data_IF_898623668526
#
_entry.id   IF_898623668526
#
_cell.length_a   1.000
_cell.length_b   1.000
_cell.length_c   1.000
_cell.angle_alpha   90.00
_cell.angle_beta   90.00
_cell.angle_gamma   90.00
#
_symmetry.space_group_name_H-M   'P 1'
#
loop_
_entity.id
_entity.type
_entity.pdbx_description
1 polymer ?
#
# COMPACT_ATOMS: atom_id res chain seq x y z
N UNK A 1 4.00 -2.44 -19.83
CA UNK A 1 3.59 -0.47 -19.87
C UNK A 1 2.94 -0.82 -18.51
N UNK A 2 2.13 0.41 -17.62
CA UNK A 2 1.54 0.77 -16.70
C UNK A 2 0.44 -0.70 -16.19
N UNK A 3 -0.07 -0.98 -16.73
CA UNK A 3 -1.21 -2.43 -16.43
C UNK A 3 -0.38 -3.05 -16.12
N UNK A 4 0.86 -4.03 -16.99
CA UNK A 4 1.82 -4.71 -16.09
C UNK A 4 2.27 -4.82 -15.02
N UNK A 5 2.74 -3.24 -14.89
CA UNK A 5 3.77 -2.84 -13.40
C UNK A 5 2.85 -3.34 -12.61
N UNK A 6 1.52 -2.82 -11.89
CA UNK A 6 1.01 -2.94 -11.48
C UNK A 6 -0.11 -4.14 -11.33
N UNK A 7 -0.10 -5.22 -12.26
CA UNK A 7 -1.02 -6.54 -12.47
C UNK A 7 -2.19 -6.47 -13.11
N UNK A 8 -2.62 -5.15 -13.36
CA UNK A 8 -4.15 -4.43 -14.09
C UNK A 8 -4.15 -5.24 -15.31
N UNK A 9 -3.49 -6.36 -15.70
CA UNK A 9 -3.24 -7.04 -17.04
C UNK A 9 -3.45 -8.67 -17.19
N UNK A 10 -3.69 -9.33 -15.69
CA UNK A 10 -3.65 -10.39 -15.55
C UNK A 10 -4.32 -11.44 -14.67
N UNK A 11 -4.87 -12.25 -14.35
CA UNK A 11 -5.66 -13.05 -13.54
C UNK A 11 -4.45 -13.39 -12.62
N UNK A 12 -5.15 -12.81 -10.84
CA UNK A 12 -3.98 -12.99 -9.99
C UNK A 12 -4.66 -13.26 -8.67
N UNK A 13 -4.43 -14.42 -7.95
CA UNK A 13 -4.89 -14.93 -6.76
C UNK A 13 -4.51 -13.85 -5.74
N UNK A 14 -3.39 -13.34 -5.17
CA UNK A 14 -3.23 -12.29 -4.69
C UNK A 14 -3.04 -10.82 -5.23
N UNK A 15 -3.57 -10.23 -4.52
CA UNK A 15 -3.26 -8.53 -4.64
C UNK A 15 -3.17 -8.14 -3.58
N UNK A 16 -2.22 -7.20 -4.11
CA UNK A 16 -1.25 -6.17 -2.81
C UNK A 16 -2.12 -5.05 -3.21
N UNK A 17 -2.12 -4.53 -2.38
CA UNK A 17 -2.64 -2.58 -2.64
C UNK A 17 -2.06 -1.88 -1.19
N UNK A 18 -1.18 -0.69 -1.21
CA UNK A 18 -0.76 -0.07 -0.42
C UNK A 18 -0.03 0.74 -1.08
N UNK A 19 0.55 1.76 0.35
CA UNK A 19 1.98 2.80 -0.11
C UNK A 19 3.27 2.65 -0.29
N UNK A 20 3.87 3.31 0.25
CA UNK A 20 5.58 2.87 0.31
C UNK A 20 6.09 1.56 1.14
N UNK A 21 5.22 1.85 2.16
CA UNK A 21 5.61 0.80 3.33
C UNK A 21 5.26 -1.19 2.85
N UNK A 22 4.51 -1.21 2.63
CA UNK A 22 4.11 -2.37 2.02
C UNK A 22 4.65 -2.53 0.30
N UNK A 23 4.77 -1.76 -0.20
CA UNK A 23 5.69 -1.58 -1.32
C UNK A 23 7.25 -1.98 -1.28
N UNK A 24 7.34 -1.37 -0.30
CA UNK A 24 9.17 -1.59 0.11
C UNK A 24 9.16 -2.95 0.92
N UNK A 25 8.43 -3.35 1.80
CA UNK A 25 8.39 -4.74 2.30
C UNK A 25 8.22 -6.24 1.88
N UNK A 26 7.74 -6.14 0.47
CA UNK A 26 6.96 -7.11 -0.31
C UNK A 26 8.45 -7.23 -1.32
N UNK A 27 8.56 -8.53 -1.86
CA UNK A 27 9.41 -8.85 -3.03
C UNK A 27 8.69 -9.64 -3.75
N UNK A 28 7.88 -9.11 -4.58
CA UNK A 28 6.87 -9.98 -5.43
C UNK A 28 7.49 -11.22 -6.09
N UNK A 29 8.47 -11.22 -7.05
CA UNK A 29 8.86 -12.12 -7.84
C UNK A 29 9.50 -13.63 -6.68
N UNK A 30 10.04 -12.90 -5.88
CA UNK A 30 9.67 -14.16 -4.77
C UNK A 30 9.10 -14.75 -4.27
N UNK A 31 7.86 -14.22 -3.75
CA UNK A 31 6.41 -14.52 -3.45
C UNK A 31 5.50 -15.14 -4.44
N UNK A 32 5.46 -14.77 -6.07
CA UNK A 32 5.00 -15.52 -6.93
C UNK A 32 5.82 -17.00 -7.14
N UNK A 33 6.74 -17.04 -7.16
CA UNK A 33 7.55 -18.41 -7.04
C UNK A 33 7.83 -19.49 -5.83
N UNK A 34 7.59 -18.72 -5.18
CA UNK A 34 7.30 -19.73 -3.20
C UNK A 34 6.21 -20.22 -2.64
N UNK A 35 5.38 -19.09 -3.29
CA UNK A 35 3.81 -19.86 -3.14
C UNK A 35 3.34 -20.32 -4.13
N UNK A 36 4.14 -20.48 -5.36
CA UNK A 36 3.69 -20.70 -6.71
C UNK A 36 2.35 -20.06 -7.62
N UNK A 37 2.27 -18.83 -7.43
CA UNK A 37 1.04 -18.29 -7.77
C UNK A 37 1.09 -16.98 -8.18
N UNK A 38 0.06 -16.32 -8.81
CA UNK A 38 0.43 -14.79 -9.48
C UNK A 38 -0.20 -13.86 -8.56
N UNK A 39 0.58 -12.77 -8.07
CA UNK A 39 0.35 -11.59 -7.81
C UNK A 39 0.16 -10.63 -8.40
N UNK A 40 -1.07 -9.48 -8.16
CA UNK A 40 -0.68 -8.10 -8.70
C UNK A 40 -0.32 -7.63 -7.58
N UNK A 41 0.68 -6.29 -7.81
CA UNK A 41 0.87 -5.67 -7.03
C UNK A 41 1.46 -4.31 -7.14
N UNK A 42 -0.64 -3.88 -6.83
CA UNK A 42 -0.95 -2.37 -7.10
C UNK A 42 -0.28 -1.53 -5.81
N UNK A 43 0.75 -1.18 -5.82
CA UNK A 43 1.31 0.05 -4.62
C UNK A 43 2.08 0.63 -5.45
N UNK A 44 2.25 1.88 -4.71
CA UNK A 44 2.94 3.38 -5.11
C UNK A 44 3.00 4.08 -3.97
N UNK A 45 4.48 5.07 -4.04
CA UNK A 45 4.51 5.88 -2.75
C UNK A 45 3.40 6.89 -2.58
N UNK A 46 2.70 7.58 -1.82
CA UNK A 46 2.35 8.64 -0.99
C UNK A 46 0.91 8.09 -1.65
N UNK A 47 -0.02 7.16 -2.18
CA UNK A 47 -1.09 6.69 -2.12
C UNK A 47 -2.01 6.82 -0.61
N UNK A 48 -2.72 7.55 -0.60
CA UNK A 48 -3.84 7.35 1.02
C UNK A 48 -4.82 6.64 1.04
N UNK A 49 -5.92 6.79 1.67
CA UNK A 49 -6.80 5.90 1.56
C UNK A 49 -7.95 6.27 0.81
N UNK A 50 -8.19 7.42 -0.22
CA UNK A 50 -9.24 7.75 -0.65
C UNK A 50 -8.32 7.46 -2.53
N UNK A 51 -7.10 7.28 -2.57
CA UNK A 51 -6.19 6.19 -3.73
C UNK A 51 -6.61 4.84 -4.02
N UNK A 52 -6.29 4.25 -2.77
CA UNK A 52 -6.80 3.18 -2.65
C UNK A 52 -7.81 2.44 -2.70
N UNK A 53 -8.80 2.75 -2.19
CA UNK A 53 -10.51 2.44 -2.74
C UNK A 53 -10.39 2.81 -4.22
N UNK A 54 -9.55 3.80 -4.99
CA UNK A 54 -9.90 3.62 -6.43
C UNK A 54 -9.21 2.66 -7.05
N UNK A 55 -7.84 2.43 -6.48
CA UNK A 55 -7.18 1.02 -6.77
C UNK A 55 -7.90 -0.02 -6.50
N UNK A 56 -8.28 -0.32 -5.80
CA UNK A 56 -9.49 -1.67 -5.33
C UNK A 56 -10.41 -1.86 -6.28
N UNK A 57 -11.40 -0.34 -6.73
CA UNK A 57 -12.53 -0.77 -7.47
C UNK A 57 -11.88 -0.97 -8.85
N UNK A 58 -10.88 -0.03 -9.22
CA UNK A 58 -10.34 -0.33 -10.84
C UNK A 58 -10.00 -1.97 -10.68
N UNK A 59 -9.26 -2.80 -9.88
CA UNK A 59 -9.08 -4.07 -10.16
C UNK A 59 -10.35 -4.86 -10.02
N UNK A 60 -11.43 -4.64 -8.96
CA UNK A 60 -12.42 -5.63 -8.67
C UNK A 60 -13.26 -5.36 -10.19
N UNK A 61 -12.99 -4.05 -11.23
CA UNK A 61 -14.23 -4.11 -12.21
C UNK A 61 -13.11 -4.38 -13.41
N UNK A 62 -12.17 -5.18 -13.29
CA UNK A 62 -11.61 -5.32 -14.29
C UNK A 62 -12.06 -6.94 -14.46
N UNK A 63 -11.90 -7.46 -15.72
CA UNK A 63 -12.14 -8.54 -16.34
C UNK A 63 -11.61 -9.80 -15.28
N UNK A 64 -10.22 -9.10 -14.54
CA UNK A 64 -9.47 -10.40 -14.28
C UNK A 64 -9.64 -10.63 -12.45
N UNK A 65 -10.63 -9.11 -12.47
CA UNK A 65 -10.92 -9.83 -10.76
C UNK A 65 -11.43 -11.61 -10.18
N UNK A 66 -12.08 -11.83 -11.16
CA UNK A 66 -13.06 -13.12 -10.78
C UNK A 66 -11.82 -14.39 -9.85
N UNK A 67 -10.54 -14.45 -10.61
CA UNK A 67 -9.78 -15.16 -9.91
C UNK A 67 -8.96 -14.67 -8.54
N UNK A 68 -9.51 -13.32 -8.00
CA UNK A 68 -8.62 -12.72 -7.01
C UNK A 68 -9.67 -13.63 -5.61
N UNK A 69 -8.86 -14.21 -4.48
CA UNK A 69 -8.77 -15.01 -3.36
C UNK A 69 -8.44 -13.99 -1.91
N UNK A 70 -7.36 -13.42 -2.23
CA UNK A 70 -6.66 -12.85 -1.00
C UNK A 70 -6.46 -11.29 -1.40
N UNK A 71 -6.46 -10.29 -0.56
CA UNK A 71 -5.98 -8.75 -0.81
C UNK A 71 -5.09 -8.64 0.53
N UNK A 72 -4.01 -8.55 0.20
CA UNK A 72 -3.09 -7.50 1.16
C UNK A 72 -3.12 -6.42 1.22
N UNK A 73 -3.52 -5.76 1.92
CA UNK A 73 -3.73 -4.02 1.92
C UNK A 73 -3.23 -3.73 3.86
N UNK A 74 -2.13 -2.85 2.79
CA UNK A 74 -0.92 -1.82 3.66
C UNK A 74 -1.75 -1.03 4.75
N UNK A 75 -1.41 -1.04 6.00
CA UNK A 75 -1.93 -0.35 7.01
C UNK A 75 -0.56 0.02 7.75
N UNK A 76 -1.06 1.30 8.26
CA UNK A 76 -0.16 1.89 9.37
C UNK A 76 -0.38 2.68 10.49
N UNK A 77 0.36 3.35 11.37
CA UNK A 77 -0.17 4.33 11.96
C UNK A 77 -0.78 5.96 11.73
N UNK A 78 -0.71 6.07 10.63
CA UNK A 78 -0.95 7.20 10.08
C UNK A 78 -2.18 6.86 8.74
N UNK A 79 -2.54 5.86 8.59
CA UNK A 79 -3.51 4.97 7.80
C UNK A 79 -5.05 5.86 7.67
N UNK A 80 -5.11 6.88 9.30
CA UNK A 80 -6.24 7.45 9.55
C UNK A 80 -5.90 8.76 9.20
N UNK A 81 -4.70 9.48 9.41
CA UNK A 81 -4.24 11.05 9.46
C UNK A 81 -4.44 11.62 8.08
N UNK A 82 -5.17 12.54 8.30
CA UNK A 82 -5.54 13.34 6.68
C UNK A 82 -4.11 14.31 6.67
N UNK A 83 -4.01 15.25 7.75
CA UNK A 83 -2.50 15.89 7.67
C UNK A 83 -1.24 15.39 7.12
N UNK A 84 -0.92 16.09 5.82
CA UNK A 84 0.52 15.58 5.48
C UNK A 84 0.32 14.51 4.51
N UNK A 85 -0.85 14.00 4.12
CA UNK A 85 -1.10 13.34 3.09
C UNK A 85 -0.63 14.06 1.66
N UNK A 86 -0.31 12.97 0.88
CA UNK A 86 0.31 13.37 -0.43
C UNK A 86 -0.94 14.43 -1.25
N UNK A 87 -0.94 15.18 -2.00
CA UNK A 87 -2.05 15.92 -2.60
C UNK A 87 -1.97 15.42 -3.99
N UNK A 88 -0.42 15.15 -4.72
CA UNK A 88 -0.49 14.60 -5.85
C UNK A 88 -0.83 13.12 -6.36
N UNK A 89 -0.52 12.05 -5.59
CA UNK A 89 -0.60 10.78 -5.15
C UNK A 89 -1.73 9.87 -6.34
N UNK A 90 -2.85 11.32 -6.67
CA UNK A 90 -4.00 11.07 -7.64
C UNK A 90 -3.66 10.88 -9.21
N UNK A 91 -2.22 11.41 -9.23
CA UNK A 91 -1.72 11.12 -10.37
C UNK A 91 -1.09 10.29 -11.27
N UNK A 92 -1.26 8.79 -10.40
CA UNK A 92 -1.07 7.70 -10.96
C UNK A 92 -1.98 7.13 -11.63
N UNK A 93 -3.55 7.76 -11.87
CA UNK A 93 -4.56 7.05 -12.39
C UNK A 93 -4.47 8.13 -13.96
N UNK A 94 -3.93 8.88 -13.94
CA UNK A 94 -3.38 9.89 -15.65
C UNK A 94 -3.92 8.81 -16.28
N UNK A 95 -3.18 7.86 -16.57
CA UNK A 95 -3.29 6.69 -17.82
C UNK A 95 -4.49 6.39 -17.56
N UNK A 96 -5.48 6.21 -16.40
CA UNK A 96 -6.36 5.58 -16.77
C UNK A 96 -8.03 6.22 -16.80
N UNK A 97 -8.01 7.78 -16.99
CA UNK A 97 -8.80 8.55 -17.55
C UNK A 97 -10.00 7.94 -18.12
N UNK A 98 -9.93 7.04 -18.70
CA UNK A 98 -10.78 6.59 -20.16
C UNK A 98 -12.04 5.84 -18.77
N UNK A 99 -11.74 5.45 -17.72
CA UNK A 99 -12.57 4.48 -16.64
C UNK A 99 -13.29 6.00 -15.91
N UNK A 100 -15.26 5.62 -16.27
CA UNK A 100 -15.32 7.00 -15.95
C UNK A 100 -15.27 6.99 -14.28
N UNK A 101 -15.01 6.45 -13.37
CA UNK A 101 -14.59 6.78 -12.22
C UNK A 101 -13.58 6.89 -11.74
N UNK A 102 -12.19 6.79 -12.09
CA UNK A 102 -11.20 7.57 -12.15
C UNK A 102 -11.07 8.80 -12.80
N UNK A 103 -11.25 8.91 -14.27
CA UNK A 103 -11.69 10.12 -14.64
C UNK A 103 -12.44 11.37 -13.17
N UNK A 104 -14.01 11.24 -12.68
CA UNK A 104 -14.79 11.63 -11.58
C UNK A 104 -13.50 11.48 -10.49
N UNK A 105 -12.93 10.66 -9.74
CA UNK A 105 -11.84 10.74 -9.21
C UNK A 105 -11.02 11.94 -9.35
N UNK A 106 -10.34 12.22 -10.24
CA UNK A 106 -9.07 13.26 -11.14
C UNK A 106 -9.88 14.39 -11.16
N UNK A 107 -10.73 14.43 -11.47
CA UNK A 107 -11.73 15.44 -11.67
C UNK A 107 -11.91 16.56 -10.13
N UNK A 108 -12.31 15.70 -8.94
CA UNK A 108 -12.27 16.40 -7.85
C UNK A 108 -10.59 16.61 -7.12
N UNK A 109 -9.69 15.68 -7.38
CA UNK A 109 -8.74 16.31 -6.91
C UNK A 109 -7.33 17.13 -7.39
N UNK A 110 -7.58 17.13 -9.07
CA UNK A 110 -6.50 17.95 -9.80
C UNK A 110 -7.31 19.36 -9.43
N UNK A 111 -6.36 20.33 -10.34
CA UNK A 111 -6.77 21.71 -10.52
C UNK A 111 -7.58 21.84 -11.90
N UNK A 112 -8.58 22.56 -12.23
CA UNK A 112 -9.32 22.59 -13.68
C UNK A 112 -8.25 22.32 -15.01
N UNK A 113 -7.36 23.10 -14.85
CA UNK A 113 -6.38 23.30 -16.51
C UNK A 113 -5.59 21.97 -16.26
N UNK A 114 -5.45 20.93 -15.09
CA UNK A 114 -4.66 20.08 -15.17
C UNK A 114 -5.32 19.25 -15.37
N UNK A 115 -6.76 18.50 -14.90
CA UNK A 115 -7.79 17.85 -15.49
C UNK A 115 -7.98 17.91 -17.14
N UNK A 116 -8.25 19.21 -17.60
CA UNK A 116 -8.85 19.71 -19.13
C UNK A 116 -7.61 18.87 -19.83
N UNK A 117 -6.14 19.78 -19.25
CA UNK A 117 -5.11 19.10 -20.18
C UNK A 117 -4.67 17.50 -20.14
N UNK A 118 -4.63 16.85 -19.11
CA UNK A 118 -4.61 15.30 -19.62
C UNK A 118 -6.22 15.03 -20.01
N UNK A 119 -7.39 15.40 -19.87
CA UNK A 119 -8.42 15.01 -20.52
C UNK A 119 -8.05 15.30 -22.19
N UNK A 120 -7.61 16.12 -22.34
CA UNK A 120 -7.99 16.78 -24.15
C UNK A 120 -6.22 16.22 -24.81
N UNK A 121 -5.07 16.04 -23.61
CA UNK A 121 -4.30 15.36 -24.57
C UNK A 121 -3.52 14.16 -23.46
N UNK A 122 -4.07 12.89 -24.14
CA UNK A 122 -3.59 11.69 -23.85
C UNK A 122 -2.24 11.49 -23.75
N UNK A 123 -1.43 11.85 -24.78
CA UNK A 123 -0.17 11.81 -24.38
C UNK A 123 0.54 12.49 -23.07
N UNK A 124 0.00 13.50 -22.76
CA UNK A 124 0.46 14.13 -21.20
C UNK A 124 0.14 13.54 -20.11
N UNK A 125 -0.64 12.44 -19.99
CA UNK A 125 -1.09 11.51 -19.19
C UNK A 125 -0.06 10.45 -18.80
N UNK A 126 1.19 10.39 -19.42
CA UNK A 126 2.23 9.93 -19.46
C UNK A 126 3.53 10.53 -19.06
N UNK A 127 3.59 11.75 -18.88
CA UNK A 127 4.28 12.86 -18.39
C UNK A 127 5.12 12.82 -16.74
N UNK A 128 4.10 11.73 -15.56
CA UNK A 128 4.53 12.02 -14.48
C UNK A 128 6.03 10.87 -14.75
N UNK A 129 6.95 11.42 -14.06
CA UNK A 129 8.40 10.31 -14.00
C UNK A 129 8.06 9.05 -13.52
N UNK A 130 7.12 8.68 -11.96
CA UNK A 130 6.83 7.86 -11.65
C UNK A 130 5.90 6.92 -12.48
N UNK A 131 5.20 7.30 -13.53
CA UNK A 131 4.63 6.68 -14.13
C UNK A 131 5.38 5.69 -15.67
N UNK A 132 6.17 7.22 -15.99
CA UNK A 132 7.01 6.47 -17.14
C UNK A 132 8.07 5.60 -16.69
N UNK A 133 8.37 5.46 -15.08
CA UNK A 133 8.96 4.79 -14.92
C UNK A 133 8.41 3.10 -14.40
N UNK A 134 7.11 3.67 -14.39
CA UNK A 134 6.05 2.39 -14.22
C UNK A 134 5.98 1.97 -15.73
N UNK A 135 5.79 2.37 -16.21
CA UNK A 135 5.59 2.05 -18.05
C UNK A 135 7.28 1.41 -18.51
N UNK A 136 7.87 1.52 -18.31
CA UNK A 136 9.27 0.79 -18.66
C UNK A 136 9.97 -0.14 -17.47
N UNK A 137 9.36 -0.22 -16.42
CA UNK A 137 9.71 -1.03 -16.00
C UNK A 137 8.67 -2.21 -15.90
N UNK A 138 7.50 -2.02 -16.11
CA UNK A 138 6.06 -3.18 -16.61
C UNK A 138 6.83 -3.77 -18.02
N UNK A 139 7.15 -2.98 -18.38
CA UNK A 139 7.62 -3.62 -20.34
C UNK A 139 9.07 -4.38 -20.10
N UNK A 140 9.81 -3.88 -19.08
CA UNK A 140 10.95 -5.31 -18.95
C UNK A 140 10.85 -5.92 -17.51
N UNK A 141 9.57 -6.45 -17.35
CA UNK A 141 9.09 -6.92 -16.00
C UNK A 141 10.05 -7.24 -14.82
N UNK A 142 10.53 -5.94 -14.69
CA UNK A 142 11.05 -5.01 -13.42
C UNK A 142 10.52 -4.80 -12.15
N UNK A 143 10.31 -5.48 -11.15
CA UNK A 143 9.44 -5.29 -10.08
C UNK A 143 10.30 -4.77 -8.61
N UNK A 144 11.20 -4.85 -8.82
CA UNK A 144 12.47 -4.72 -8.12
C UNK A 144 11.94 -3.24 -7.41
N UNK A 145 11.75 -3.58 -6.07
CA UNK A 145 11.85 -1.85 -4.96
C UNK A 145 12.42 -2.37 -3.73
N UNK A 146 13.71 -1.74 -3.74
CA UNK A 146 14.86 -2.15 -3.02
C UNK A 146 15.02 -0.36 -2.25
N UNK A 147 15.46 -0.34 -1.25
CA UNK A 147 16.11 0.26 -0.88
C UNK A 147 17.37 0.30 -0.10
N UNK A 148 18.62 0.53 -0.25
CA UNK A 148 19.95 1.03 0.46
C UNK A 148 20.17 1.17 1.55
N UNK A 149 21.26 0.90 2.71
CA UNK A 149 21.31 1.35 3.62
C UNK A 149 20.62 1.37 4.64
N UNK A 150 20.96 1.62 5.91
CA UNK A 150 20.44 1.71 7.22
C UNK A 150 20.51 2.94 7.89
N UNK A 151 19.17 3.13 8.76
CA UNK A 151 18.37 4.50 9.32
C UNK A 151 19.93 4.70 9.99
N UNK A 152 20.04 6.08 10.32
CA UNK A 152 21.28 6.72 10.93
C UNK A 152 20.08 7.04 12.67
N UNK A 153 20.37 6.40 13.45
CA UNK A 153 19.62 6.61 14.57
C UNK A 153 19.95 7.68 15.83
N UNK A 154 21.10 8.09 15.80
CA UNK A 154 21.34 9.59 16.40
C UNK A 154 20.61 11.40 15.25
N UNK A 155 20.70 10.89 13.93
CA UNK A 155 19.99 11.85 13.32
C UNK A 155 18.06 12.12 13.70
N UNK A 156 17.83 10.47 13.58
CA UNK A 156 16.27 10.40 13.69
C UNK A 156 15.65 11.01 15.16
N UNK A 157 17.31 10.27 16.20
CA UNK A 157 16.84 10.61 17.71
C UNK A 157 16.63 12.89 17.99
N UNK A 158 17.22 13.46 17.15
CA UNK A 158 17.42 14.82 17.07
C UNK A 158 16.25 15.20 16.26
N UNK A 159 15.76 14.86 15.58
CA UNK A 159 14.46 15.07 14.71
C UNK A 159 13.12 14.76 15.29
N UNK A 160 13.14 13.97 16.56
CA UNK A 160 12.00 13.62 17.56
C UNK A 160 12.50 14.68 18.37
N UNK A 161 13.31 14.67 19.10
CA UNK A 161 13.30 15.96 20.00
C UNK A 161 12.92 17.05 19.42
N UNK A 162 13.60 17.58 18.35
CA UNK A 162 12.36 19.12 17.79
C UNK A 162 10.99 18.76 17.07
N UNK A 163 10.64 17.78 17.59
CA UNK A 163 8.88 17.75 16.98
C UNK A 163 8.87 17.89 15.57
N UNK A 164 9.69 17.16 14.75
CA UNK A 164 9.23 17.49 13.39
C UNK A 164 8.79 16.14 12.93
N UNK A 165 8.01 15.64 14.08
CA UNK A 165 7.30 14.53 13.38
C UNK A 165 5.74 14.47 13.05
N UNK A 166 5.46 13.71 12.53
CA UNK A 166 3.71 13.69 11.92
C UNK A 166 3.04 13.17 13.14
N UNK A 167 1.87 13.66 13.37
CA UNK A 167 0.66 12.96 14.50
C UNK A 167 0.19 12.04 13.94
N UNK A 168 -0.05 11.20 14.93
CA UNK A 168 -0.78 10.15 14.70
C UNK A 168 -2.72 10.77 14.48
N UNK A 169 -3.55 10.41 13.70
CA UNK A 169 -4.94 10.87 14.15
C UNK A 169 -6.02 9.75 13.74
N UNK A 170 -7.03 10.02 13.82
CA UNK A 170 -7.92 8.85 13.74
C UNK A 170 -9.39 9.49 12.83
N UNK A 171 -8.67 10.03 11.71
CA UNK A 171 -10.02 10.68 10.99
C UNK A 171 -11.50 10.13 11.33
N UNK A 172 -12.63 10.45 11.24
CA UNK A 172 -13.85 9.56 11.10
C UNK A 172 -13.70 9.29 9.56
N UNK A 173 -13.47 10.48 8.76
CA UNK A 173 -13.95 10.47 7.43
C UNK A 173 -12.73 8.86 6.57
N UNK A 174 -11.78 9.54 6.64
CA UNK A 174 -11.22 8.20 6.21
C UNK A 174 -10.89 6.77 6.96
N UNK A 175 -11.47 6.57 8.08
CA UNK A 175 -12.00 5.67 8.61
C UNK A 175 -13.28 5.00 7.53
N UNK A 176 -14.31 5.83 7.24
CA UNK A 176 -14.98 5.38 7.11
C UNK A 176 -15.02 4.90 5.08
N UNK A 177 -13.89 5.52 4.84
CA UNK A 177 -13.38 5.29 3.26
C UNK A 177 -12.56 4.25 3.19
N UNK A 178 -12.12 3.90 4.25
CA UNK A 178 -11.26 2.15 4.60
C UNK A 178 -12.33 1.48 4.39
N UNK A 179 -12.79 1.47 5.77
CA UNK A 179 -14.19 0.43 5.77
C UNK A 179 -15.14 0.06 4.60
N UNK A 180 -15.50 1.15 3.77
CA UNK A 180 -16.30 1.12 2.38
C UNK A 180 -15.48 -0.35 1.32
N UNK A 181 -14.31 0.61 1.70
CA UNK A 181 -12.82 -0.40 0.69
C UNK A 181 -12.51 -1.72 0.86
N UNK A 182 -12.87 -2.21 2.61
CA UNK A 182 -12.37 -3.50 2.69
C UNK A 182 -13.89 -4.11 2.24
N UNK A 183 -15.27 -3.32 2.68
CA UNK A 183 -16.23 -4.19 2.45
C UNK A 183 -16.63 -4.59 0.70
N UNK A 184 -16.01 -3.48 0.18
CA UNK A 184 -16.32 -3.78 -1.58
C UNK A 184 -15.33 -5.11 -1.94
N UNK A 185 -14.23 -5.27 -1.06
CA UNK A 185 -13.58 -6.70 -1.35
C UNK A 185 -14.33 -7.74 -0.52
N UNK A 186 -14.80 -8.13 0.36
CA UNK A 186 -15.41 -9.27 1.24
C UNK A 186 -16.60 -9.37 0.59
N UNK A 187 -17.08 -8.26 0.35
CA UNK A 187 -18.40 -8.57 -0.29
C UNK A 187 -18.24 -9.78 -1.94
N UNK A 188 -17.03 -9.54 -2.12
CA UNK A 188 -16.81 -10.79 -3.12
C UNK A 188 -16.30 -11.88 -3.23
N UNK A 189 -16.51 -12.04 -1.29
CA UNK A 189 -14.90 -13.50 -1.15
C UNK A 189 -14.19 -13.15 -1.02
N UNK A 190 -13.09 -12.30 -1.55
CA UNK A 190 -11.88 -11.83 -1.06
C UNK A 190 -11.51 -11.83 0.16
N UNK A 191 -10.54 -12.77 0.97
CA UNK A 191 -10.38 -12.30 2.24
C UNK A 191 -9.19 -11.79 2.00
N UNK A 192 -8.87 -10.54 3.30
CA UNK A 192 -8.55 -9.01 3.30
C UNK A 192 -7.68 -9.29 4.63
N UNK A 193 -5.71 -9.25 4.23
CA UNK A 193 -5.60 -9.30 5.38
C UNK A 193 -5.02 -7.64 5.28
N UNK A 194 -5.23 -7.15 6.61
CA UNK A 194 -4.59 -5.94 6.73
C UNK A 194 -3.46 -5.95 7.06
N UNK A 195 -2.28 -5.38 6.70
CA UNK A 195 -0.64 -5.77 6.86
C UNK A 195 0.21 -4.42 7.45
N UNK A 196 0.50 -4.77 8.38
CA UNK A 196 1.21 -3.51 9.16
C UNK A 196 2.41 -4.10 9.35
N UNK A 197 3.00 -3.63 8.45
CA UNK A 197 4.52 -3.72 8.37
C UNK A 197 5.62 -2.76 9.22
N UNK A 198 6.95 -3.52 9.81
CA UNK A 198 7.66 -2.71 11.01
C UNK A 198 7.46 -0.79 10.13
N UNK A 199 7.61 -0.37 11.12
CA UNK A 199 8.27 0.73 11.43
C UNK A 199 9.10 0.80 12.37
N UNK A 200 10.31 1.83 12.24
CA UNK A 200 11.29 1.72 13.46
C UNK A 200 10.47 2.18 15.09
N UNK A 201 11.04 1.75 15.92
CA UNK A 201 10.42 1.47 17.19
C UNK A 201 10.08 3.06 18.45
N UNK A 202 11.55 3.82 17.84
CA UNK A 202 11.14 5.27 18.23
C UNK A 202 10.19 6.30 17.85
N UNK A 203 9.92 5.39 16.42
CA UNK A 203 8.52 6.28 15.97
C UNK A 203 7.01 5.72 16.49
N UNK A 204 6.81 4.42 16.56
CA UNK A 204 6.23 3.69 17.61
C UNK A 204 6.14 4.42 19.37
N UNK A 205 6.89 4.88 19.72
CA UNK A 205 7.34 5.70 21.50
C UNK A 205 7.17 6.92 21.31
N UNK A 206 7.04 7.33 19.94
CA UNK A 206 6.81 8.92 19.96
C UNK A 206 5.29 9.51 20.11
N UNK A 207 4.31 8.94 20.23
CA UNK A 207 2.71 9.15 20.50
C UNK A 207 2.13 7.79 21.24
N UNK A 208 2.54 7.17 22.15
CA UNK A 208 2.46 5.38 22.64
C UNK A 208 1.07 5.67 22.61
N UNK A 209 0.37 5.95 23.10
CA UNK A 209 -1.21 5.94 23.71
C UNK A 209 -1.80 5.95 22.21
N UNK A 210 -1.68 6.98 21.44
CA UNK A 210 -2.35 6.92 19.91
C UNK A 210 -1.47 5.34 19.28
N UNK A 211 -0.30 5.06 18.89
CA UNK A 211 -0.44 4.16 18.26
C UNK A 211 -1.12 2.78 19.07
N UNK A 212 -1.17 2.74 20.59
CA UNK A 212 -1.91 1.40 21.00
C UNK A 212 -3.48 1.64 20.62
N UNK A 213 -4.03 3.04 20.58
CA UNK A 213 -5.52 3.04 19.93
C UNK A 213 -5.45 2.72 18.72
N UNK A 214 -4.30 2.99 17.44
CA UNK A 214 -4.15 2.48 16.12
C UNK A 214 -4.10 0.83 15.95
N UNK A 215 -3.13 0.32 16.86
CA UNK A 215 -3.25 -1.27 16.51
C UNK A 215 -4.41 -1.52 17.45
N UNK A 216 -4.76 -1.16 18.64
CA UNK A 216 -6.02 -1.90 19.15
C UNK A 216 -8.21 -1.42 18.34
N UNK A 217 -7.71 -0.74 17.41
CA UNK A 217 -8.65 -0.53 16.28
C UNK A 217 -8.90 -1.59 15.07
N UNK A 218 -7.45 -1.84 14.59
CA UNK A 218 -7.11 -3.23 13.46
C UNK A 218 -7.49 -4.51 14.17
N UNK A 219 -7.38 -4.52 15.41
CA UNK A 219 -7.12 -5.61 16.13
C UNK A 219 -8.81 -6.03 15.93
N UNK A 220 -9.77 -4.67 16.70
CA UNK A 220 -10.94 -5.18 16.73
C UNK A 220 -11.69 -5.29 15.38
N UNK A 221 -11.58 -4.38 14.44
CA UNK A 221 -11.85 -4.34 13.12
C UNK A 221 -12.04 -5.47 12.32
N UNK A 222 -10.74 -6.40 12.36
CA UNK A 222 -10.12 -8.02 11.76
C UNK A 222 -11.48 -8.19 12.80
N UNK A 223 -11.08 -8.72 14.03
CA UNK A 223 -12.20 -9.14 14.59
C UNK A 223 -13.78 -9.54 14.81
N UNK A 224 -14.45 -8.13 13.95
CA UNK A 224 -15.45 -7.87 14.12
C UNK A 224 -16.11 -7.60 12.56
N UNK A 225 -15.40 -8.15 11.68
CA UNK A 225 -15.13 -8.42 9.88
C UNK A 225 -15.00 -9.94 9.76
N UNK A 226 -16.14 -10.83 9.53
CA UNK A 226 -16.15 -12.17 8.60
C UNK A 226 -14.56 -12.15 7.72
N UNK A 227 -13.46 -12.41 7.24
CA UNK A 227 -12.64 -12.85 5.77
C UNK A 227 -11.88 -11.69 6.35
N UNK A 228 -11.75 -10.89 7.52
CA UNK A 228 -10.36 -9.62 7.92
C UNK A 228 -9.54 -10.54 8.57
N UNK A 229 -8.55 -10.38 8.59
CA UNK A 229 -7.19 -10.62 9.42
C UNK A 229 -6.47 -8.98 9.52
N UNK A 230 -5.41 -9.02 10.35
CA UNK A 230 -4.60 -7.97 10.92
C UNK A 230 -3.18 -8.59 11.58
N UNK A 231 -2.64 -8.56 10.54
CA UNK A 231 -1.06 -8.86 10.57
C UNK A 231 0.11 -7.87 11.38
N UNK A 232 0.54 -7.88 12.40
CA UNK A 232 1.16 -6.82 12.78
C UNK A 232 2.79 -7.34 13.14
N UNK A 233 3.59 -6.75 12.31
CA UNK A 233 4.94 -7.29 12.34
C UNK A 233 5.71 -5.82 13.21
N UNK A 234 5.61 -5.23 13.61
CA UNK A 234 5.97 -3.51 14.52
C UNK A 234 6.32 -4.93 15.64
N UNK A 235 5.74 -5.66 16.56
CA UNK A 235 6.13 -6.16 17.99
C UNK A 235 7.31 -7.03 17.94
N UNK A 236 7.76 -7.71 16.50
CA UNK A 236 8.95 -8.65 16.20
C UNK A 236 9.76 -7.75 15.88
N UNK A 237 9.58 -6.66 14.75
CA UNK A 237 10.68 -6.18 14.45
C UNK A 237 11.13 -4.95 14.34
N UNK A 238 10.76 -3.75 14.86
CA UNK A 238 10.74 -2.49 14.65
C UNK A 238 12.10 -2.35 15.75
N UNK A 239 12.48 -3.06 16.52
CA UNK A 239 13.92 -2.41 17.41
C UNK A 239 15.04 -3.31 16.25
N UNK A 240 14.31 -3.90 15.79
CA UNK A 240 15.81 -4.32 14.68
C UNK A 240 16.37 -3.24 14.02
N UNK A 241 16.97 -2.26 14.17
CA UNK A 241 17.54 -1.10 13.19
C UNK A 241 18.09 -1.34 11.81
N UNK A 242 19.31 -2.51 11.97
CA UNK A 242 19.44 -3.04 10.70
C UNK A 242 19.02 -3.37 9.63
N UNK A 243 17.33 -3.50 9.98
CA UNK A 243 16.51 -3.63 9.12
C UNK A 243 15.50 -2.49 8.30
N UNK A 244 16.28 -1.35 8.54
CA UNK A 244 15.26 -0.25 8.33
C UNK A 244 16.34 0.78 7.65
N UNK A 245 15.67 1.49 5.85
CA UNK A 245 16.71 2.30 5.31
C UNK A 245 15.93 3.92 6.65
N UNK A 246 15.23 4.24 6.69
CA UNK A 246 14.72 5.02 7.52
C UNK A 246 13.85 4.73 8.39
N UNK A 247 12.66 5.60 9.13
CA UNK A 247 12.07 5.27 10.11
C UNK A 247 11.13 4.81 9.54
N UNK A 248 10.12 4.48 8.36
CA UNK A 248 9.49 3.98 7.98
C UNK A 248 9.43 2.80 7.16
N UNK A 249 10.44 2.93 6.19
CA UNK A 249 10.74 2.22 4.95
C UNK A 249 11.97 1.19 5.38
N UNK A 250 11.59 -0.41 5.30
CA UNK A 250 12.80 -1.53 5.42
C UNK A 250 13.41 -1.23 4.19
N UNK A 251 14.68 -1.67 4.20
CA UNK A 251 16.33 -1.75 3.78
C UNK A 251 15.62 -3.24 2.76
N UNK A 252 17.02 -3.64 2.19
CA UNK A 252 16.73 -4.77 0.97
C UNK A 252 16.94 -5.73 2.04
N UNK A 253 17.74 -5.88 2.66
CA UNK A 253 17.41 -7.20 3.68
C UNK A 253 16.59 -6.93 4.55
N UNK A 254 15.34 -5.91 5.55
CA UNK A 254 14.56 -5.79 6.15
C UNK A 254 12.96 -6.23 4.84
N UNK A 255 12.95 -6.09 3.92
CA UNK A 255 12.25 -6.65 2.66
C UNK A 255 12.22 -7.86 3.15
N UNK A 256 13.46 -8.49 2.72
CA UNK A 256 13.71 -10.03 2.46
C UNK A 256 13.00 -10.53 4.13
N UNK A 257 13.42 -10.53 4.98
CA UNK A 257 12.97 -10.55 6.21
C UNK A 257 10.72 -10.79 6.44
N UNK A 258 10.63 -9.74 6.05
CA UNK A 258 8.88 -9.70 6.09
C UNK A 258 8.55 -10.46 5.33
N UNK A 259 9.04 -10.52 3.70
CA UNK A 259 8.76 -11.16 3.01
C UNK A 259 8.59 -12.19 3.10
N UNK A 260 9.64 -12.85 3.78
CA UNK A 260 9.45 -14.40 4.07
C UNK A 260 8.60 -15.28 5.35
N UNK A 261 7.88 -13.80 6.34
CA UNK A 261 6.71 -13.86 7.55
C UNK A 261 5.68 -13.98 6.40
N UNK A 262 5.65 -13.00 5.43
CA UNK A 262 4.32 -13.22 4.35
C UNK A 262 4.17 -14.18 3.78
N UNK A 263 4.92 -14.83 3.34
CA UNK A 263 5.10 -16.30 2.65
C UNK A 263 4.80 -17.66 3.07
N UNK A 264 5.43 -17.43 4.91
CA UNK A 264 4.86 -18.29 5.31
C UNK A 264 3.60 -18.42 5.83
N UNK A 265 3.13 -17.49 6.42
CA UNK A 265 1.80 -17.17 6.70
C UNK A 265 0.48 -17.37 5.02
N UNK A 266 0.96 -16.52 4.31
CA UNK A 266 0.01 -17.40 3.30
C UNK A 266 0.02 -18.68 2.75
N UNK A 267 1.30 -19.41 3.04
CA UNK A 267 1.35 -21.05 2.57
C UNK A 267 0.29 -21.94 3.28
N UNK A 268 -0.22 -21.36 4.64
CA UNK A 268 -1.05 -21.79 5.72
C UNK A 268 -2.49 -21.59 5.02
N UNK A 269 -2.49 -20.19 4.84
CA UNK A 269 -3.75 -19.94 4.09
C UNK A 269 -4.36 -20.59 2.81
N UNK A 270 -3.20 -21.23 1.94
CA UNK A 270 -3.36 -21.38 0.62
C UNK A 270 -3.68 -22.91 0.80
N UNK A 271 -3.29 -23.80 1.63
CA UNK A 271 -3.24 -25.43 1.79
C UNK A 271 -5.18 -25.46 2.37
N UNK A 272 -5.84 -24.26 2.35
CA UNK A 272 -7.29 -24.75 3.05
C UNK A 272 -8.22 -24.12 2.28
N UNK A 273 -7.56 -23.72 0.58
CA UNK A 273 -8.18 -23.56 -0.76
C UNK A 273 -8.32 -24.93 -1.70
#
# INVERSE_FOLDING_TARGET
GVNAFYGLDRHSKILLVGHSHLMLATDKERMEKELNTTISKYTREGVNVYDRKIMVHQYLTSKYADSLKICLYGVDLCTFTGKGLSQNSYMLFYPFMDNPIIDEYIKKCASATNYWLHKLLRVSRYNDDGIKGAAVRGWRKDWSNRKNGVVDIPTYKNKLLNGDERHIEMEPALIDEFTQTIKMLTDRNVKVILVNTPTLDLLNEYEPEKYEMVVAWFTRFAADHENVEYWDFNPKYSSRHELFHDRLHLNAKGQQVITTEIIDKLQSELKYD
#
